data_IF_855990553620
#
_entry.id   IF_855990553620
#
_cell.length_a   1.000
_cell.length_b   1.000
_cell.length_c   1.000
_cell.angle_alpha   90.00
_cell.angle_beta   90.00
_cell.angle_gamma   90.00
#
_symmetry.space_group_name_H-M   'P 1'
#
loop_
_entity.id
_entity.type
_entity.pdbx_description
1 polymer ?
#
# COMPACT_ATOMS: atom_id res chain seq x y z
N UNK A 1 11.71 6.24 -31.42
CA UNK A 1 12.13 5.16 -31.09
C UNK A 1 12.69 5.42 -29.11
N UNK A 2 11.67 5.82 -28.74
CA UNK A 2 12.03 5.63 -27.17
C UNK A 2 11.63 4.43 -26.33
N UNK A 3 12.86 4.27 -25.60
CA UNK A 3 13.09 2.99 -24.65
C UNK A 3 12.22 3.54 -23.18
N UNK A 4 10.77 2.64 -23.31
CA UNK A 4 10.25 2.95 -21.93
C UNK A 4 11.16 1.53 -20.80
N UNK A 5 11.81 2.36 -19.86
CA UNK A 5 12.57 1.44 -19.14
C UNK A 5 11.02 1.04 -17.79
N UNK A 6 10.53 -0.21 -18.19
CA UNK A 6 9.75 -0.69 -16.98
C UNK A 6 10.65 -0.70 -15.85
N UNK A 7 10.17 -0.23 -14.52
CA UNK A 7 10.98 -1.10 -13.17
C UNK A 7 9.72 -1.92 -12.82
N UNK A 8 10.67 -3.07 -13.11
CA UNK A 8 10.02 -4.29 -12.69
C UNK A 8 10.47 -4.28 -11.05
N UNK A 9 9.36 -3.83 -10.37
CA UNK A 9 10.02 -4.09 -8.76
C UNK A 9 8.69 -5.52 -8.98
N UNK A 10 9.97 -6.56 -8.05
CA UNK A 10 9.75 -7.75 -8.19
C UNK A 10 9.02 -8.15 -6.69
N UNK A 11 8.12 -8.29 -6.30
CA UNK A 11 7.30 -8.26 -5.22
C UNK A 11 7.95 -10.14 -5.08
N UNK A 12 8.06 -9.84 -3.87
CA UNK A 12 8.70 -10.98 -2.96
C UNK A 12 8.31 -10.66 -1.95
N UNK A 13 6.79 -11.62 -1.40
CA UNK A 13 6.15 -10.96 -0.37
C UNK A 13 6.35 -12.46 0.33
N UNK A 14 7.54 -12.48 1.35
CA UNK A 14 6.62 -13.73 2.46
C UNK A 14 5.61 -13.53 3.17
N UNK A 15 4.81 -14.22 3.13
CA UNK A 15 3.62 -13.95 3.96
C UNK A 15 3.72 -15.06 5.12
N UNK A 16 4.47 -14.62 6.09
CA UNK A 16 4.33 -15.31 7.58
C UNK A 16 2.86 -14.89 8.06
N UNK A 17 1.57 -16.22 7.85
CA UNK A 17 0.30 -15.95 8.63
C UNK A 17 0.60 -16.22 10.30
N UNK A 18 1.06 -15.01 11.13
CA UNK A 18 1.26 -14.66 12.69
C UNK A 18 -0.60 -15.14 12.73
N UNK A 19 -1.20 -15.80 12.76
CA UNK A 19 -2.51 -15.86 13.78
C UNK A 19 -2.44 -14.68 14.87
N UNK A 20 -3.37 -13.46 14.76
CA UNK A 20 -3.22 -12.78 15.77
C UNK A 20 -4.35 -13.20 16.68
N UNK A 21 -4.12 -13.23 17.78
CA UNK A 21 -4.86 -13.36 19.21
C UNK A 21 -6.19 -11.88 18.99
N UNK A 22 -7.45 -12.25 18.94
CA UNK A 22 -8.87 -11.61 19.00
C UNK A 22 -8.86 -10.86 20.73
N UNK A 23 -7.82 -9.63 20.76
CA UNK A 23 -8.58 -8.58 21.49
C UNK A 23 -7.03 -7.18 21.38
N UNK A 24 -7.50 -6.64 20.35
CA UNK A 24 -7.40 -4.98 20.40
C UNK A 24 -8.16 -4.49 20.59
N UNK A 25 -8.30 -3.89 22.42
CA UNK A 25 -9.09 -3.07 22.46
C UNK A 25 -9.03 -1.78 21.57
N UNK A 26 -9.97 -1.76 20.69
CA UNK A 26 -10.17 -0.26 20.06
C UNK A 26 -10.28 0.90 20.94
N UNK A 27 -9.36 1.88 21.38
CA UNK A 27 -9.23 3.08 21.68
C UNK A 27 -10.18 3.86 20.61
N UNK A 28 -11.28 3.98 21.27
CA UNK A 28 -12.21 5.07 20.07
C UNK A 28 -12.03 6.53 20.03
N UNK A 29 -11.19 7.01 20.01
CA UNK A 29 -10.50 8.59 19.70
C UNK A 29 -10.29 8.58 18.62
N UNK A 30 -11.59 8.84 17.57
CA UNK A 30 -12.08 9.56 16.63
C UNK A 30 -11.09 10.99 17.08
N UNK A 31 -9.92 11.26 16.42
CA UNK A 31 -10.00 12.94 16.73
C UNK A 31 -10.84 13.94 15.93
N UNK A 32 -11.54 14.34 17.07
CA UNK A 32 -12.31 15.75 16.74
C UNK A 32 -11.27 16.55 17.20
N UNK A 33 -10.96 17.32 16.11
CA UNK A 33 -10.14 18.41 15.47
C UNK A 33 -10.43 19.34 17.32
N UNK A 34 -8.92 20.06 18.07
CA UNK A 34 -9.19 20.18 19.20
C UNK A 34 -9.67 21.98 18.80
N UNK A 35 -10.47 21.68 19.87
CA UNK A 35 -11.01 23.16 19.62
C UNK A 35 -10.49 24.93 19.98
N UNK A 36 -8.95 24.68 20.13
CA UNK A 36 -8.31 25.75 19.30
C UNK A 36 -7.83 25.80 18.10
N UNK A 37 -7.78 24.94 17.15
CA UNK A 37 -7.43 24.39 16.26
C UNK A 37 -9.11 25.04 15.12
N UNK A 38 -9.90 25.56 15.49
CA UNK A 38 -10.98 25.78 15.13
C UNK A 38 -11.02 27.53 14.72
N UNK A 39 -10.41 27.71 15.28
CA UNK A 39 -10.49 29.67 15.30
C UNK A 39 -8.66 30.14 15.07
N UNK A 40 -7.92 29.26 14.45
CA UNK A 40 -7.02 29.71 13.86
C UNK A 40 -7.35 29.50 12.65
N UNK A 41 -8.26 29.65 12.04
CA UNK A 41 -8.57 29.73 10.59
C UNK A 41 -8.59 31.10 9.60
N UNK A 42 -7.19 30.88 9.27
CA UNK A 42 -6.67 32.03 8.10
C UNK A 42 -5.81 31.15 7.44
N UNK A 43 -6.40 30.18 6.98
CA UNK A 43 -5.84 29.23 5.07
C UNK A 43 -5.22 27.83 4.95
N UNK A 44 -5.47 27.73 5.97
CA UNK A 44 -5.55 26.32 6.07
C UNK A 44 -6.58 24.95 6.90
N UNK A 45 -7.46 24.96 6.04
CA UNK A 45 -8.46 23.71 6.76
C UNK A 45 -7.25 22.31 8.01
N UNK A 46 -7.60 22.53 9.05
CA UNK A 46 -7.38 21.31 9.64
C UNK A 46 -7.26 19.65 8.69
N UNK A 47 -6.19 19.09 8.53
CA UNK A 47 -6.13 17.44 8.32
C UNK A 47 -5.50 16.69 9.26
N UNK A 48 -5.87 15.39 8.96
CA UNK A 48 -4.34 14.80 9.66
C UNK A 48 -3.68 14.59 9.41
N UNK A 49 -2.53 14.27 10.04
CA UNK A 49 -1.18 13.91 9.70
C UNK A 49 -0.77 12.24 9.63
N UNK A 50 0.23 12.00 8.97
CA UNK A 50 0.79 10.85 8.89
C UNK A 50 2.14 10.72 9.28
N UNK A 51 2.57 9.31 9.93
CA UNK A 51 3.83 9.48 10.18
C UNK A 51 4.81 8.28 9.16
N UNK A 52 5.34 8.58 7.96
CA UNK A 52 5.39 7.56 6.79
C UNK A 52 7.11 7.03 7.16
N UNK A 53 7.72 5.82 7.34
CA UNK A 53 8.83 5.21 8.03
C UNK A 53 9.86 5.41 6.21
N UNK A 54 10.60 5.95 6.06
CA UNK A 54 11.32 6.77 5.03
C UNK A 54 12.81 5.93 5.03
N UNK A 55 13.42 6.15 6.18
CA UNK A 55 14.90 5.37 6.39
C UNK A 55 14.57 4.34 7.33
N UNK A 56 15.15 3.22 7.66
CA UNK A 56 14.95 2.52 8.84
C UNK A 56 16.52 2.08 8.84
N UNK A 57 17.10 1.58 10.45
CA UNK A 57 18.27 0.74 10.36
C UNK A 57 19.39 1.82 9.72
N UNK A 58 19.26 2.99 10.29
CA UNK A 58 20.53 4.09 10.11
C UNK A 58 21.36 4.22 10.69
N UNK A 59 22.48 4.29 11.07
CA UNK A 59 23.55 4.88 11.96
C UNK A 59 23.61 6.09 11.77
N UNK A 60 23.79 6.63 10.60
CA UNK A 60 24.09 8.33 10.42
C UNK A 60 22.66 8.84 9.48
N UNK A 61 22.05 9.54 9.67
CA UNK A 61 21.02 10.54 8.54
C UNK A 61 21.56 11.73 8.76
N UNK A 62 21.61 12.32 6.99
CA UNK A 62 21.21 13.21 6.60
C UNK A 62 20.68 13.84 5.80
N UNK A 63 20.39 15.22 6.16
CA UNK A 63 19.02 15.99 5.97
C UNK A 63 19.67 17.50 5.89
N UNK A 64 19.22 17.95 4.51
CA UNK A 64 19.15 19.15 3.98
C UNK A 64 17.92 19.54 3.86
N UNK A 65 17.64 20.70 4.44
CA UNK A 65 16.21 21.55 5.02
C UNK A 65 16.21 22.94 3.71
N UNK A 66 15.06 22.48 3.21
CA UNK A 66 14.25 23.63 1.95
C UNK A 66 14.19 24.72 2.46
N UNK A 67 14.18 24.90 3.69
CA UNK A 67 13.60 26.88 4.53
C UNK A 67 14.27 26.43 5.33
N UNK A 68 14.18 27.80 6.35
CA UNK A 68 14.52 27.84 7.47
C UNK A 68 13.71 26.88 8.62
N UNK A 69 13.84 26.30 9.84
CA UNK A 69 13.82 25.21 10.35
C UNK A 69 14.33 25.31 12.08
N UNK A 70 13.80 24.85 12.77
CA UNK A 70 13.93 24.31 13.75
C UNK A 70 14.18 23.05 14.18
N UNK A 71 15.17 22.76 15.11
CA UNK A 71 15.21 21.05 15.65
C UNK A 71 14.96 21.20 17.23
N UNK A 72 13.88 20.61 17.04
CA UNK A 72 13.46 19.93 18.30
C UNK A 72 13.72 18.85 19.19
N UNK A 73 14.20 18.94 20.33
CA UNK A 73 14.13 17.87 21.20
C UNK A 73 12.79 17.10 21.35
N UNK A 74 12.47 16.24 21.43
CA UNK A 74 10.74 15.05 22.49
C UNK A 74 10.91 15.63 23.75
N UNK A 75 9.88 16.53 23.64
CA UNK A 75 8.63 16.67 25.31
C UNK A 75 9.28 18.15 25.07
N UNK A 76 10.34 19.25 24.49
CA UNK A 76 10.71 20.37 24.41
C UNK A 76 10.37 21.60 23.88
N UNK A 77 9.73 22.70 23.53
CA UNK A 77 8.94 23.80 22.78
C UNK A 77 10.19 24.25 22.54
N UNK A 78 11.73 24.84 23.11
CA UNK A 78 11.91 25.36 22.76
C UNK A 78 13.43 24.44 21.57
N UNK A 79 13.61 25.23 20.82
CA UNK A 79 14.82 24.59 19.15
C UNK A 79 16.14 24.55 20.15
N UNK A 80 16.83 23.49 20.06
CA UNK A 80 18.21 23.26 20.27
C UNK A 80 19.45 23.55 19.27
N UNK A 81 18.73 23.54 18.00
CA UNK A 81 19.15 24.15 17.18
C UNK A 81 18.42 24.93 15.96
N UNK A 82 18.66 25.80 15.52
CA UNK A 82 17.93 26.77 14.46
C UNK A 82 18.69 26.54 12.87
N UNK A 83 18.18 25.89 11.75
CA UNK A 83 19.04 26.07 10.36
C UNK A 83 18.34 26.91 9.36
N UNK A 84 19.56 27.28 8.98
CA UNK A 84 19.32 28.57 7.76
C UNK A 84 18.17 27.62 6.45
N UNK A 85 17.75 28.58 5.68
CA UNK A 85 17.39 27.59 4.17
C UNK A 85 18.89 27.06 3.64
N UNK A 86 18.69 25.87 2.47
CA UNK A 86 19.68 25.03 2.33
C UNK A 86 20.57 24.47 3.00
N UNK A 87 20.65 25.02 4.42
CA UNK A 87 21.60 23.91 5.52
C UNK A 87 21.42 22.75 5.61
N UNK A 88 22.59 21.87 5.27
CA UNK A 88 22.55 20.56 5.91
C UNK A 88 22.54 20.35 7.74
N UNK A 89 22.01 18.61 7.73
CA UNK A 89 22.30 18.64 9.27
C UNK A 89 22.71 17.33 9.45
N UNK A 90 23.57 16.81 10.44
CA UNK A 90 24.06 15.31 10.63
C UNK A 90 23.42 14.92 11.71
N UNK A 91 22.54 13.84 11.75
CA UNK A 91 21.96 13.24 13.03
C UNK A 91 22.38 12.15 12.93
N UNK A 92 23.19 11.25 14.35
CA UNK A 92 23.74 10.11 14.20
C UNK A 92 23.06 9.53 15.79
N UNK A 93 23.33 8.26 15.65
CA UNK A 93 23.01 7.34 16.80
C UNK A 93 24.24 6.88 17.46
N UNK A 94 24.53 7.14 18.72
CA UNK A 94 25.50 7.24 19.79
C UNK A 94 25.40 6.65 20.67
N UNK A 95 25.20 4.97 20.64
CA UNK A 95 24.66 4.30 21.72
C UNK A 95 23.23 4.52 22.22
N UNK A 96 23.03 4.84 23.48
CA UNK A 96 21.52 5.33 23.66
C UNK A 96 21.19 6.94 23.21
N UNK A 97 22.34 7.12 22.64
CA UNK A 97 21.96 9.05 22.56
C UNK A 97 21.60 9.39 21.09
N UNK A 98 21.17 10.54 20.68
CA UNK A 98 21.31 11.44 19.13
C UNK A 98 22.38 12.12 19.40
N UNK A 99 23.51 12.69 18.16
CA UNK A 99 23.73 13.57 18.10
C UNK A 99 23.25 14.59 17.18
N UNK A 100 23.50 15.79 17.18
CA UNK A 100 23.20 16.32 16.35
C UNK A 100 24.22 17.66 15.80
N UNK A 101 24.72 17.33 14.47
CA UNK A 101 26.15 18.11 14.31
C UNK A 101 27.38 18.21 15.13
N UNK A 102 27.14 17.07 15.74
CA UNK A 102 28.38 16.47 16.93
C UNK A 102 27.63 16.84 18.15
N UNK A 103 26.55 17.68 18.31
CA UNK A 103 26.23 17.83 19.96
C UNK A 103 25.14 16.92 20.24
N UNK A 104 25.43 16.13 21.19
CA UNK A 104 24.67 15.17 22.25
C UNK A 104 23.15 15.71 22.55
N UNK A 105 22.43 15.20 22.08
CA UNK A 105 21.26 15.38 22.55
C UNK A 105 20.59 14.57 23.50
N UNK A 106 19.96 14.80 24.85
CA UNK A 106 19.82 13.93 25.12
C UNK A 106 17.64 13.42 25.38
N UNK A 107 17.66 13.05 24.10
CA UNK A 107 16.43 12.39 23.88
C UNK A 107 15.89 11.46 22.96
N UNK A 108 15.12 10.52 22.64
CA UNK A 108 15.14 9.53 22.16
C UNK A 108 14.66 9.87 20.52
N UNK A 109 14.27 11.31 20.56
CA UNK A 109 13.83 11.75 19.20
C UNK A 109 14.11 13.39 19.24
N UNK A 110 14.19 13.71 17.91
CA UNK A 110 14.46 15.10 17.55
C UNK A 110 13.47 14.93 15.99
N UNK A 111 12.98 16.49 16.16
CA UNK A 111 11.91 17.08 15.13
C UNK A 111 12.68 17.91 14.17
N UNK A 112 12.92 18.13 13.21
CA UNK A 112 13.00 18.87 12.29
C UNK A 112 11.96 19.34 11.19
N UNK A 113 11.43 21.00 11.17
CA UNK A 113 10.17 21.54 11.37
C UNK A 113 10.50 22.76 11.03
N UNK A 114 9.54 23.28 9.83
CA UNK A 114 9.83 24.73 9.25
C UNK A 114 9.50 25.47 10.97
N UNK A 115 10.61 26.63 10.95
CA UNK A 115 10.80 27.51 12.18
C UNK A 115 9.86 28.87 11.84
N UNK A 116 8.93 28.83 10.84
CA UNK A 116 7.69 29.77 11.20
C UNK A 116 6.32 28.72 10.82
N UNK A 117 5.60 29.44 11.34
CA UNK A 117 3.89 28.59 11.31
C UNK A 117 3.33 28.60 9.87
N UNK A 118 3.60 29.89 9.11
CA UNK A 118 3.12 30.46 7.90
C UNK A 118 4.22 29.69 6.83
N UNK A 119 5.10 28.96 7.39
CA UNK A 119 5.95 28.05 6.11
C UNK A 119 6.11 27.10 6.00
N UNK A 120 5.27 26.44 6.92
CA UNK A 120 4.85 25.10 7.41
C UNK A 120 4.28 23.65 6.07
N UNK A 121 3.03 24.58 5.43
CA UNK A 121 2.75 23.91 3.74
C UNK A 121 3.80 24.15 3.12
N UNK A 122 4.94 25.46 3.23
CA UNK A 122 5.78 25.28 1.95
C UNK A 122 7.31 24.13 2.38
N UNK A 123 7.39 24.03 3.63
CA UNK A 123 8.31 23.02 3.77
C UNK A 123 9.06 21.74 3.39
N UNK A 124 10.24 22.08 3.03
CA UNK A 124 10.47 20.63 2.54
C UNK A 124 11.91 20.00 3.33
N UNK A 125 11.72 19.07 3.17
CA UNK A 125 13.64 18.28 3.00
C UNK A 125 13.89 17.31 2.34
N UNK A 126 15.17 17.31 2.15
CA UNK A 126 15.79 15.96 1.79
C UNK A 126 16.38 15.23 2.51
N UNK A 127 16.37 13.81 2.39
CA UNK A 127 17.01 12.65 2.45
C UNK A 127 16.87 11.74 1.87
N UNK A 128 17.93 10.75 1.90
CA UNK A 128 17.93 9.51 1.79
C UNK A 128 17.64 9.92 -0.42
N UNK A 129 18.43 11.18 -0.64
CA UNK A 129 18.10 11.00 -2.21
C UNK A 129 17.15 11.44 -2.42
N UNK A 130 16.04 12.08 -1.72
CA UNK A 130 14.80 12.51 -1.95
C UNK A 130 14.05 13.23 -1.18
N UNK A 131 13.16 14.41 -1.76
CA UNK A 131 12.67 15.74 -1.40
C UNK A 131 11.05 15.17 -0.78
N UNK A 132 11.21 15.47 0.60
CA UNK A 132 9.47 15.38 0.97
C UNK A 132 9.13 16.98 1.42
N UNK A 133 7.88 16.41 1.58
CA UNK A 133 6.30 17.63 2.47
C UNK A 133 6.64 17.18 3.99
N UNK A 134 6.59 18.45 5.09
CA UNK A 134 6.39 18.81 5.83
C UNK A 134 7.31 18.37 7.15
N UNK A 135 7.49 17.79 8.23
CA UNK A 135 8.36 17.28 9.40
C UNK A 135 9.28 16.09 8.64
N UNK A 136 10.84 16.01 9.50
CA UNK A 136 11.25 15.04 9.73
C UNK A 136 11.76 14.59 11.36
N UNK A 137 11.41 13.28 11.36
CA UNK A 137 11.48 13.31 13.02
C UNK A 137 12.56 12.07 12.98
N UNK A 138 13.60 12.24 13.64
CA UNK A 138 14.58 11.19 13.37
C UNK A 138 14.79 10.50 14.87
N UNK A 139 14.10 9.04 14.71
CA UNK A 139 13.75 8.20 16.07
C UNK A 139 14.98 6.87 16.15
N UNK A 140 15.38 7.50 17.71
CA UNK A 140 16.37 6.41 17.62
C UNK A 140 15.60 5.63 18.89
N UNK A 141 15.74 4.15 18.27
CA UNK A 141 15.51 2.79 18.51
C UNK A 141 16.69 1.97 18.46
N UNK A 142 16.82 1.31 19.90
CA UNK A 142 18.28 0.80 20.07
C UNK A 142 19.41 2.11 19.53
N UNK A 143 20.12 0.77 18.84
CA UNK A 143 21.29 1.64 18.02
C UNK A 143 21.31 2.10 16.95
N UNK A 144 20.04 2.28 16.28
CA UNK A 144 19.95 2.75 15.27
C UNK A 144 19.33 3.96 15.23
N UNK A 145 18.98 4.50 13.87
CA UNK A 145 18.07 6.04 13.48
C UNK A 145 16.64 5.29 12.55
N UNK A 146 15.52 5.57 13.02
CA UNK A 146 14.69 5.61 12.16
C UNK A 146 13.91 6.94 11.83
N UNK A 147 14.08 7.23 10.78
CA UNK A 147 13.84 8.49 9.97
C UNK A 147 11.98 8.43 9.24
N UNK A 148 11.39 9.60 10.06
CA UNK A 148 10.07 9.39 10.00
C UNK A 148 10.06 11.05 9.03
N UNK A 149 9.09 10.76 8.27
CA UNK A 149 8.34 12.12 7.75
C UNK A 149 6.81 12.15 8.26
N UNK A 150 6.72 13.23 8.56
CA UNK A 150 5.63 13.76 9.44
C UNK A 150 4.76 14.08 8.28
N UNK A 151 3.77 14.46 7.63
CA UNK A 151 2.93 15.03 6.77
C UNK A 151 1.93 14.79 6.62
N UNK A 152 1.31 15.75 6.02
CA UNK A 152 -0.61 16.21 5.98
C UNK A 152 -0.73 15.02 5.24
N UNK A 153 -1.55 14.43 5.24
CA UNK A 153 -2.91 13.25 4.45
C UNK A 153 -3.33 13.76 2.92
N UNK A 154 -3.41 14.87 2.83
CA UNK A 154 -3.12 15.30 1.38
C UNK A 154 -1.60 15.58 0.54
N UNK A 155 -0.78 15.75 1.49
CA UNK A 155 0.39 15.91 0.62
C UNK A 155 1.03 14.99 0.53
N UNK A 156 0.88 13.62 1.70
CA UNK A 156 1.17 12.59 1.13
C UNK A 156 0.26 11.60 0.17
N UNK A 157 -1.07 12.25 -0.14
CA UNK A 157 -1.25 12.14 -1.72
C UNK A 157 -0.83 12.14 -2.86
N UNK A 158 -0.51 13.47 -2.78
CA UNK A 158 -0.16 13.68 -3.67
C UNK A 158 1.93 13.03 -4.67
N UNK A 159 2.03 12.45 -3.36
CA UNK A 159 3.03 11.56 -3.96
C UNK A 159 2.29 9.87 -4.63
N UNK A 160 1.71 8.94 -3.66
CA UNK A 160 1.28 8.34 -3.25
C UNK A 160 0.24 8.15 -4.53
N UNK A 161 -0.82 8.82 -4.76
CA UNK A 161 -1.98 8.66 -6.17
C UNK A 161 -1.13 8.13 -7.50
N UNK A 162 -0.07 9.09 -7.71
CA UNK A 162 0.70 9.02 -9.20
C UNK A 162 1.48 7.65 -9.41
N UNK A 163 1.80 7.32 -7.74
CA UNK A 163 2.37 5.73 -7.94
C UNK A 163 1.75 4.74 -8.26
N UNK A 164 0.25 4.75 -7.92
CA UNK A 164 -0.43 3.87 -7.74
C UNK A 164 -1.31 3.52 -8.79
N UNK A 165 -1.53 5.15 -9.54
CA UNK A 165 -2.37 5.19 -10.89
C UNK A 165 -2.28 6.24 -12.18
N UNK A 166 -1.79 5.93 -13.10
CA UNK A 166 -1.24 6.39 -14.32
C UNK A 166 -1.65 7.74 -13.95
N UNK A 167 -1.32 8.88 -14.03
CA UNK A 167 -2.01 10.64 -13.72
C UNK A 167 -2.84 11.03 -14.85
N UNK A 168 -2.56 10.49 -16.27
CA UNK A 168 -2.88 10.70 -17.33
C UNK A 168 -4.51 9.76 -17.78
N UNK A 169 -5.00 9.05 -16.93
CA UNK A 169 -6.02 8.55 -16.98
C UNK A 169 -7.41 9.06 -16.64
N UNK A 170 -8.30 8.87 -16.90
CA UNK A 170 -9.45 9.47 -17.20
C UNK A 170 -9.82 10.37 -15.42
N UNK A 171 -10.08 11.38 -15.18
CA UNK A 171 -9.68 12.17 -13.65
C UNK A 171 -11.28 11.63 -13.20
N UNK A 172 -11.72 10.85 -12.87
CA UNK A 172 -12.97 9.93 -12.47
C UNK A 172 -12.46 8.67 -11.98
N UNK A 173 -11.22 7.86 -12.48
CA UNK A 173 -10.58 7.07 -12.22
C UNK A 173 -9.34 7.31 -11.08
N UNK A 174 -8.98 8.76 -11.34
CA UNK A 174 -7.85 9.12 -10.55
C UNK A 174 -8.48 9.68 -9.25
N UNK A 175 -9.82 10.09 -9.14
CA UNK A 175 -10.49 10.67 -7.56
C UNK A 175 -11.16 9.45 -7.59
N UNK A 176 -10.97 8.28 -7.92
CA UNK A 176 -11.72 7.05 -7.00
C UNK A 176 -10.73 6.67 -6.19
N UNK A 177 -9.52 6.71 -7.15
CA UNK A 177 -7.87 5.77 -6.71
C UNK A 177 -7.87 6.89 -5.67
N UNK A 178 -7.87 8.67 -5.75
CA UNK A 178 -7.55 9.14 -4.02
C UNK A 178 -8.04 8.61 -2.96
N UNK A 179 -9.83 8.84 -3.44
CA UNK A 179 -10.47 8.12 -2.57
C UNK A 179 -10.06 7.31 -1.49
N UNK A 180 -10.08 5.74 -2.60
CA UNK A 180 -9.49 4.63 -1.45
C UNK A 180 -8.57 4.51 -1.03
N UNK A 181 -6.96 5.28 -1.56
CA UNK A 181 -5.83 5.60 -1.26
C UNK A 181 -5.99 6.58 0.19
N UNK A 182 -6.95 7.25 0.44
CA UNK A 182 -7.07 8.50 1.57
C UNK A 182 -7.66 7.71 2.87
N UNK A 183 -8.80 6.69 1.88
CA UNK A 183 -9.23 5.63 3.45
C UNK A 183 -8.17 4.60 4.09
N UNK A 184 -7.59 3.71 2.74
CA UNK A 184 -6.96 2.99 3.61
C UNK A 184 -5.68 4.00 4.08
N UNK A 185 -5.03 5.06 4.08
CA UNK A 185 -4.24 5.40 5.01
C UNK A 185 -4.48 5.81 6.43
N UNK A 186 -5.42 6.07 6.06
CA UNK A 186 -6.28 7.06 7.61
C UNK A 186 -7.09 5.41 8.54
N UNK A 187 -7.16 4.73 7.80
CA UNK A 187 -7.51 3.53 8.54
C UNK A 187 -6.38 2.41 8.59
N UNK A 188 -5.15 2.50 8.50
CA UNK A 188 -4.05 1.94 8.96
C UNK A 188 -2.93 2.64 9.42
N UNK A 189 -3.75 3.89 10.12
CA UNK A 189 -2.52 4.45 10.97
C UNK A 189 -2.08 3.83 12.02
N UNK A 190 -0.95 3.61 12.83
CA UNK A 190 -0.54 3.02 13.53
C UNK A 190 -0.37 1.64 13.05
N UNK A 191 -0.44 1.19 11.82
CA UNK A 191 -0.34 -0.04 11.77
C UNK A 191 1.35 -0.42 11.92
N UNK A 192 2.51 0.62 12.02
CA UNK A 192 3.63 0.22 12.32
C UNK A 192 4.32 1.06 13.94
N UNK A 193 3.34 1.11 14.91
CA UNK A 193 3.26 2.00 16.09
C UNK A 193 4.55 1.28 16.62
N UNK A 194 4.87 -0.38 17.04
CA UNK A 194 5.60 -1.05 17.37
C UNK A 194 6.58 -0.38 17.04
N UNK A 195 7.28 0.13 15.66
CA UNK A 195 8.40 0.63 14.56
C UNK A 195 8.11 2.40 15.21
N UNK A 196 7.22 2.76 15.92
CA UNK A 196 7.28 4.16 15.98
C UNK A 196 6.51 5.32 14.89
N UNK A 197 6.03 4.81 13.44
CA UNK A 197 5.30 5.38 12.85
C UNK A 197 4.00 4.37 12.07
N UNK A 198 3.36 5.20 11.26
CA UNK A 198 1.78 4.67 10.84
C UNK A 198 2.36 4.03 9.71
N UNK A 199 2.65 4.24 8.83
CA UNK A 199 2.68 3.44 7.37
C UNK A 199 4.05 3.60 6.89
N UNK A 200 4.72 2.41 5.97
CA UNK A 200 5.70 2.60 5.48
C UNK A 200 5.90 3.00 4.06
N UNK A 201 6.74 3.09 3.72
CA UNK A 201 7.28 4.01 1.96
C UNK A 201 7.08 3.06 1.00
N UNK A 202 6.68 1.66 0.96
CA UNK A 202 6.79 0.39 0.25
C UNK A 202 5.20 -0.41 -0.33
N UNK A 203 5.25 -1.46 -1.04
CA UNK A 203 4.14 -1.80 -1.05
C UNK A 203 3.43 -2.28 0.01
N UNK A 204 4.30 -2.78 0.82
CA UNK A 204 3.21 -3.55 1.85
C UNK A 204 2.33 -2.67 2.39
N UNK A 205 2.41 -0.64 2.37
CA UNK A 205 1.06 -0.51 2.59
C UNK A 205 1.04 0.74 1.48
N UNK A 206 2.05 1.04 0.98
CA UNK A 206 1.85 2.01 -0.14
C UNK A 206 2.55 3.00 -0.89
N UNK A 207 3.11 3.19 -1.86
CA UNK A 207 4.33 3.40 -2.34
C UNK A 207 4.22 4.54 -2.29
N UNK A 208 5.68 5.28 -1.40
CA UNK A 208 5.49 6.49 -1.12
C UNK A 208 7.15 7.74 -1.91
N UNK A 209 6.91 7.84 -2.88
CA UNK A 209 8.42 8.64 -3.37
C UNK A 209 8.99 9.90 -2.99
N UNK A 210 7.90 10.39 -2.27
CA UNK A 210 8.32 11.92 -2.23
C UNK A 210 7.58 12.93 -3.07
N UNK A 211 8.37 14.21 -3.29
CA UNK A 211 7.82 15.43 -3.85
C UNK A 211 8.18 14.96 -5.42
N UNK A 212 9.35 14.12 -5.43
CA UNK A 212 9.48 13.75 -7.25
C UNK A 212 8.39 13.07 -7.94
N UNK A 213 7.63 12.01 -7.38
CA UNK A 213 6.01 11.49 -7.92
C UNK A 213 5.07 12.40 -7.89
N UNK A 214 4.74 13.65 -7.26
CA UNK A 214 3.85 14.75 -7.74
C UNK A 214 3.62 14.71 -9.39
N UNK A 215 2.13 14.32 -9.37
CA UNK A 215 1.85 15.49 -10.87
C UNK A 215 0.73 15.92 -10.37
N UNK A 216 0.83 16.74 -11.51
CA UNK A 216 -0.44 18.18 -11.43
C UNK A 216 -1.79 17.26 -11.64
N UNK A 217 -2.05 16.82 -12.68
CA UNK A 217 -3.04 15.95 -13.13
C UNK A 217 -3.88 15.27 -11.87
N UNK A 218 -3.04 14.48 -10.79
CA UNK A 218 -2.85 13.68 -9.91
C UNK A 218 -3.23 14.23 -9.21
N UNK A 219 -2.98 15.80 -8.65
CA UNK A 219 -3.29 16.76 -7.30
C UNK A 219 -4.55 17.31 -7.81
N UNK A 220 -5.08 17.57 -9.00
CA UNK A 220 -5.92 17.91 -9.00
C UNK A 220 -7.62 17.19 -8.61
N UNK A 221 -6.83 16.17 -9.02
CA UNK A 221 -7.90 14.37 -8.07
C UNK A 221 -8.02 14.62 -6.84
N UNK A 222 -6.96 14.69 -6.47
CA UNK A 222 -6.55 15.06 -4.26
C UNK A 222 -7.57 15.44 -3.61
N UNK A 223 -7.35 17.22 -4.63
CA UNK A 223 -7.81 18.12 -4.16
C UNK A 223 -9.59 18.36 -4.54
N UNK A 224 -9.79 17.86 -5.83
CA UNK A 224 -11.48 17.37 -5.67
C UNK A 224 -12.25 16.91 -5.14
N UNK A 225 -10.92 15.51 -4.61
CA UNK A 225 -11.79 14.88 -3.46
C UNK A 225 -11.40 15.10 -1.85
N UNK A 226 -10.89 16.32 -1.72
CA UNK A 226 -9.97 16.45 0.17
C UNK A 226 -10.80 16.01 1.04
N UNK A 227 -10.67 15.21 1.56
CA UNK A 227 -11.34 15.00 3.23
C UNK A 227 -11.97 13.74 2.50
N UNK A 228 -12.65 13.07 1.50
CA UNK A 228 -13.58 12.29 1.36
C UNK A 228 -13.08 10.70 1.87
N UNK A 229 -13.88 10.17 2.07
CA UNK A 229 -13.42 8.75 3.10
C UNK A 229 -14.70 7.86 2.66
N UNK A 230 -14.00 6.81 2.55
CA UNK A 230 -15.53 5.45 2.73
C UNK A 230 -15.56 4.76 3.95
N UNK A 231 -17.03 4.90 4.19
CA UNK A 231 -17.00 4.38 5.60
C UNK A 231 -18.00 2.95 5.83
N UNK A 232 -17.94 2.46 6.10
CA UNK A 232 -19.45 1.44 6.71
C UNK A 232 -19.73 1.55 8.36
N UNK A 233 -20.56 1.47 8.68
CA UNK A 233 -21.07 1.44 9.87
C UNK A 233 -19.93 2.94 10.78
N UNK A 234 -19.95 4.01 9.77
CA UNK A 234 -19.66 5.19 10.66
C UNK A 234 -18.46 4.99 10.61
N UNK A 235 -17.69 3.47 10.29
CA UNK A 235 -16.04 3.39 10.43
C UNK A 235 -15.50 3.19 9.53
N UNK A 236 -13.77 3.93 9.37
CA UNK A 236 -13.15 3.78 7.57
C UNK A 236 -12.92 2.28 7.50
N UNK A 237 -13.47 1.89 6.20
CA UNK A 237 -13.06 0.77 5.40
C UNK A 237 -11.43 0.05 5.40
N UNK A 238 -11.30 -0.96 5.08
CA UNK A 238 -10.31 -1.49 4.43
C UNK A 238 -10.26 -1.28 3.25
N UNK A 239 -9.72 -0.29 2.69
CA UNK A 239 -9.92 0.40 0.92
C UNK A 239 -9.06 -0.20 0.38
N UNK A 240 -8.99 -1.69 0.01
CA UNK A 240 -8.13 -2.20 -0.80
C UNK A 240 -8.31 -2.18 -2.00
N UNK A 241 -6.93 -2.21 -2.86
CA UNK A 241 -7.10 -1.95 -4.42
C UNK A 241 -5.95 -2.57 -5.00
N UNK A 242 -6.21 -2.97 -6.67
CA UNK A 242 -4.92 -3.63 -7.26
C UNK A 242 -5.09 -2.99 -8.37
N UNK A 243 -4.09 -3.66 -9.65
CA UNK A 243 -4.17 -3.48 -10.78
C UNK A 243 -5.15 -3.59 -11.94
N UNK A 244 -5.63 -5.06 -11.66
CA UNK A 244 -6.70 -5.58 -12.56
C UNK A 244 -7.00 -6.92 -12.17
N UNK A 245 -8.34 -7.12 -11.81
CA UNK A 245 -9.48 -8.26 -11.55
C UNK A 245 -8.81 -9.64 -12.42
N UNK A 246 -9.04 -8.99 -13.82
CA UNK A 246 -8.84 -9.82 -14.81
C UNK A 246 -10.59 -9.91 -15.26
N UNK A 247 -11.40 -9.31 -14.71
CA UNK A 247 -12.92 -9.75 -15.09
C UNK A 247 -13.80 -9.51 -14.02
N UNK A 248 -13.32 -9.72 -12.74
CA UNK A 248 -13.93 -10.13 -11.59
C UNK A 248 -13.43 -9.65 -10.25
N UNK A 249 -14.06 -8.79 -9.49
CA UNK A 249 -13.46 -8.57 -8.21
C UNK A 249 -13.62 -10.02 -7.53
N UNK A 250 -12.88 -9.90 -6.17
CA UNK A 250 -13.29 -11.53 -5.39
C UNK A 250 -13.59 -11.05 -3.93
N UNK A 251 -14.97 -11.79 -3.31
CA UNK A 251 -14.89 -11.27 -1.95
C UNK A 251 -13.72 -11.85 -0.78
N UNK A 252 -13.59 -11.21 -0.12
CA UNK A 252 -12.56 -10.68 0.88
C UNK A 252 -12.27 -12.40 1.95
N UNK A 253 -13.40 -13.04 1.68
CA UNK A 253 -13.23 -14.11 2.50
C UNK A 253 -12.55 -15.57 1.52
N UNK A 254 -12.28 -15.51 0.11
CA UNK A 254 -12.26 -16.07 -0.65
C UNK A 254 -10.25 -15.80 -1.25
N UNK A 255 -10.09 -14.46 -0.34
CA UNK A 255 -9.02 -14.36 -0.35
C UNK A 255 -8.20 -14.52 0.99
N UNK A 256 -8.38 -13.64 2.11
CA UNK A 256 -7.76 -13.59 3.73
C UNK A 256 -8.66 -14.51 4.80
N UNK A 257 -10.06 -14.85 4.37
CA UNK A 257 -10.84 -16.13 4.89
C UNK A 257 -11.46 -15.47 5.88
N UNK A 258 -11.74 -13.58 6.05
CA UNK A 258 -12.69 -13.26 6.63
C UNK A 258 -13.42 -12.17 5.82
N UNK A 259 -14.49 -12.21 6.05
CA UNK A 259 -15.65 -11.87 5.22
C UNK A 259 -15.83 -10.11 5.71
N UNK A 260 -15.84 -9.72 4.78
CA UNK A 260 -16.16 -8.13 4.81
C UNK A 260 -17.05 -7.78 4.27
N UNK A 261 -17.83 -7.13 5.04
CA UNK A 261 -19.75 -6.95 4.00
C UNK A 261 -19.51 -5.88 2.64
N UNK A 262 -18.64 -5.10 2.77
CA UNK A 262 -18.18 -4.16 1.42
C UNK A 262 -17.17 -4.50 0.52
N UNK A 263 -16.58 -5.53 0.96
CA UNK A 263 -15.77 -6.06 0.11
C UNK A 263 -16.27 -7.83 -0.56
N UNK A 264 -17.14 -6.80 -1.71
CA UNK A 264 -18.13 -8.26 -2.44
C UNK A 264 -17.43 -8.38 -4.02
N UNK A 265 -17.50 -9.69 -4.41
CA UNK A 265 -17.32 -10.11 -6.01
C UNK A 265 -18.22 -8.98 -6.42
N UNK A 266 -17.50 -8.13 -7.52
CA UNK A 266 -17.93 -7.42 -8.73
C UNK A 266 -18.02 -7.54 -10.31
N UNK A 267 -18.31 -7.66 -11.04
CA UNK A 267 -18.16 -7.99 -12.48
C UNK A 267 -17.63 -6.15 -13.17
N UNK A 268 -16.45 -6.46 -14.42
CA UNK A 268 -15.76 -5.70 -15.03
C UNK A 268 -16.59 -5.52 -16.34
N UNK A 269 -16.26 -3.76 -16.74
CA UNK A 269 -16.67 -3.75 -18.11
C UNK A 269 -15.81 -4.53 -19.07
N UNK A 270 -14.91 -4.89 -18.77
CA UNK A 270 -14.11 -6.15 -19.42
C UNK A 270 -13.61 -7.06 -18.76
N UNK A 271 -13.30 -8.88 -19.83
CA UNK A 271 -13.12 -9.67 -19.01
C UNK A 271 -11.57 -10.00 -19.63
N UNK A 272 -10.99 -11.24 -18.98
CA UNK A 272 -9.42 -11.49 -19.84
C UNK A 272 -8.43 -10.43 -19.93
N UNK A 273 -8.60 -9.41 -18.89
CA UNK A 273 -7.80 -8.24 -19.24
C UNK A 273 -6.60 -8.48 -18.44
N UNK A 274 -4.96 -7.90 -18.92
CA UNK A 274 -4.01 -8.24 -19.00
C UNK A 274 -3.25 -9.48 -18.64
N UNK A 275 -3.67 -10.29 -19.92
CA UNK A 275 -3.35 -12.18 -19.94
C UNK A 275 -1.26 -11.75 -20.26
N UNK A 276 -1.34 -12.91 -19.16
CA UNK A 276 0.29 -13.34 -19.04
C UNK A 276 0.23 -14.86 -18.72
N UNK A 277 1.26 -15.69 -19.28
CA UNK A 277 2.55 -16.63 -19.66
C UNK A 277 3.21 -17.16 -18.53
N UNK A 278 3.00 -17.88 -18.08
CA UNK A 278 4.32 -18.41 -17.45
C UNK A 278 4.41 -19.93 -17.78
N UNK A 279 5.69 -20.25 -18.17
CA UNK A 279 6.20 -22.26 -18.14
C UNK A 279 7.02 -22.59 -17.38
N UNK A 280 6.98 -23.58 -16.59
CA UNK A 280 8.13 -24.06 -15.64
C UNK A 280 8.21 -25.82 -16.07
N UNK A 281 9.34 -26.62 -16.15
CA UNK A 281 8.98 -28.08 -16.04
C UNK A 281 8.94 -28.86 -14.99
N UNK A 282 8.04 -29.94 -15.24
CA UNK A 282 7.33 -30.61 -14.28
C UNK A 282 8.27 -31.11 -13.24
N UNK A 283 9.62 -31.35 -13.22
CA UNK A 283 10.49 -31.11 -12.01
C UNK A 283 10.81 -29.94 -11.34
N UNK A 284 10.59 -28.75 -11.71
CA UNK A 284 10.77 -27.84 -11.18
C UNK A 284 9.14 -27.39 -10.54
N UNK A 285 8.06 -27.39 -10.81
CA UNK A 285 6.37 -27.63 -10.35
C UNK A 285 7.25 -28.97 -9.28
N UNK A 286 7.64 -30.19 -9.28
CA UNK A 286 7.07 -30.67 -8.46
C UNK A 286 7.99 -30.42 -7.16
N UNK A 287 9.48 -29.79 -7.41
CA UNK A 287 9.91 -29.39 -6.50
C UNK A 287 9.07 -28.06 -5.93
N UNK A 288 8.58 -27.18 -6.45
CA UNK A 288 7.44 -26.45 -5.34
C UNK A 288 6.28 -27.01 -5.27
N UNK A 289 5.60 -27.76 -5.51
CA UNK A 289 4.99 -29.03 -4.53
C UNK A 289 5.52 -29.81 -3.24
N UNK A 290 6.64 -30.24 -3.07
CA UNK A 290 6.83 -30.62 -2.24
C UNK A 290 7.48 -29.66 -1.02
N UNK A 291 8.00 -28.41 -1.70
CA UNK A 291 8.28 -27.04 -0.69
C UNK A 291 6.65 -26.64 0.15
N UNK A 292 5.82 -26.79 -0.72
CA UNK A 292 4.22 -25.91 -0.05
C UNK A 292 4.10 -26.96 0.57
N UNK A 293 3.74 -28.73 0.22
CA UNK A 293 2.61 -29.20 0.50
C UNK A 293 3.58 -30.22 1.59
N UNK A 294 5.04 -30.36 1.39
CA UNK A 294 5.42 -31.60 2.16
C UNK A 294 5.52 -32.73 1.53
N UNK A 295 4.80 -32.70 0.66
CA UNK A 295 4.63 -34.47 -0.06
C UNK A 295 5.69 -34.57 -1.13
N UNK A 296 6.01 -35.78 -1.30
CA UNK A 296 6.70 -36.30 -2.22
C UNK A 296 5.20 -37.22 -3.54
N UNK A 297 5.30 -36.69 -4.35
CA UNK A 297 4.11 -37.12 -5.45
C UNK A 297 4.97 -37.80 -6.23
N UNK A 298 6.49 -38.12 -6.97
CA UNK A 298 7.12 -38.45 -7.55
C UNK A 298 7.18 -37.69 -9.26
N UNK A 299 7.06 -38.63 -9.94
CA UNK A 299 6.62 -37.36 -11.89
C UNK A 299 5.34 -37.47 -11.58
N UNK A 300 5.35 -35.81 -12.09
CA UNK A 300 4.24 -35.54 -12.46
C UNK A 300 3.64 -36.34 -13.57
N UNK A 301 2.32 -36.30 -13.59
CA UNK A 301 1.04 -37.03 -14.18
C UNK A 301 0.14 -36.10 -14.88
N UNK A 302 -0.67 -35.49 -13.99
CA UNK A 302 -1.43 -34.90 -14.37
C UNK A 302 -2.11 -33.66 -13.28
N UNK A 303 -2.56 -32.91 -13.86
CA UNK A 303 -3.16 -31.65 -12.85
C UNK A 303 -4.57 -31.62 -13.38
N UNK A 304 -5.35 -31.09 -11.88
CA UNK A 304 -7.01 -31.29 -11.55
C UNK A 304 -7.09 -29.97 -11.34
N UNK A 305 -7.66 -29.31 -12.01
CA UNK A 305 -8.15 -27.62 -11.50
C UNK A 305 -9.19 -27.41 -12.93
N UNK A 306 -10.61 -26.83 -12.24
CA UNK A 306 -11.71 -27.11 -13.06
C UNK A 306 -11.39 -26.09 -13.79
N UNK A 307 -12.27 -26.01 -14.92
CA UNK A 307 -12.49 -24.94 -15.98
C UNK A 307 -12.79 -23.73 -15.14
N UNK A 308 -12.22 -21.97 -15.95
CA UNK A 308 -12.46 -20.93 -15.30
C UNK A 308 -13.95 -20.51 -15.67
N UNK A 309 -14.46 -20.17 -15.09
CA UNK A 309 -16.07 -19.72 -15.21
C UNK A 309 -16.05 -18.17 -14.09
N UNK A 310 -16.57 -17.19 -14.67
CA UNK A 310 -16.89 -15.87 -13.61
C UNK A 310 -18.53 -16.20 -13.07
N UNK A 311 -18.60 -15.90 -11.86
CA UNK A 311 -19.74 -15.77 -11.66
C UNK A 311 -20.29 -17.19 -10.83
N UNK A 312 -19.19 -18.29 -10.91
CA UNK A 312 -19.32 -19.65 -10.49
C UNK A 312 -18.35 -20.19 -9.45
N UNK A 313 -18.75 -20.40 -8.40
CA UNK A 313 -17.97 -21.34 -7.73
C UNK A 313 -18.08 -22.32 -7.35
N UNK A 314 -17.13 -23.17 -7.44
CA UNK A 314 -16.53 -24.24 -6.89
C UNK A 314 -15.83 -24.92 -6.15
N UNK A 315 -15.21 -25.72 -5.66
CA UNK A 315 -14.70 -26.56 -4.48
C UNK A 315 -13.05 -25.98 -4.72
N UNK A 316 -12.27 -25.94 -5.84
CA UNK A 316 -10.97 -25.11 -6.35
C UNK A 316 -10.66 -24.38 -7.00
N UNK A 317 -12.17 -23.23 -6.96
CA UNK A 317 -12.34 -22.18 -7.44
C UNK A 317 -13.26 -20.87 -6.85
N UNK A 318 -12.93 -19.54 -6.50
CA UNK A 318 -13.74 -18.68 -6.12
C UNK A 318 -14.86 -18.30 -7.26
N UNK A 319 -15.70 -17.19 -6.81
CA UNK A 319 -16.99 -16.84 -7.62
C UNK A 319 -16.16 -16.16 -8.79
N UNK A 320 -14.79 -15.24 -8.42
CA UNK A 320 -14.41 -14.64 -10.20
C UNK A 320 -13.54 -15.36 -10.77
N UNK A 321 -13.67 -16.89 -10.26
CA UNK A 321 -12.61 -18.01 -11.10
C UNK A 321 -11.62 -17.97 -10.74
N UNK A 322 -11.24 -17.69 -9.68
CA UNK A 322 -9.99 -17.40 -9.07
C UNK A 322 -9.34 -18.71 -8.67
N UNK A 323 -8.05 -18.98 -8.22
CA UNK A 323 -7.83 -20.71 -7.81
C UNK A 323 -7.59 -20.29 -6.76
N UNK A 324 -8.63 -21.57 -5.92
CA UNK A 324 -8.37 -21.48 -4.64
C UNK A 324 -6.94 -22.40 -4.43
N UNK A 325 -7.08 -23.70 -4.72
CA UNK A 325 -6.30 -24.84 -5.06
C UNK A 325 -6.03 -25.70 -6.09
N UNK A 326 -4.97 -25.99 -6.55
CA UNK A 326 -4.88 -26.67 -7.44
C UNK A 326 -4.48 -28.19 -6.97
N UNK A 327 -4.81 -29.43 -7.79
CA UNK A 327 -4.23 -30.73 -7.27
C UNK A 327 -3.63 -31.54 -8.08
N UNK A 328 -2.29 -31.60 -7.55
CA UNK A 328 -0.98 -32.50 -8.52
C UNK A 328 -1.27 -33.81 -8.22
N UNK A 329 -1.14 -34.83 -9.34
CA UNK A 329 -1.25 -36.18 -9.52
C UNK A 329 0.33 -36.76 -10.27
N UNK A 330 1.05 -37.15 -9.24
CA UNK A 330 2.28 -37.93 -9.64
C UNK A 330 2.08 -39.66 -9.29
N UNK A 331 3.50 -39.82 -9.79
CA UNK A 331 3.58 -40.93 -10.03
C UNK A 331 3.82 -41.70 -8.11
N UNK A 332 3.92 -41.39 -7.30
CA UNK A 332 4.00 -41.84 -5.95
C UNK A 332 2.90 -41.46 -5.03
N UNK A 333 1.86 -40.29 -5.49
CA UNK A 333 0.72 -40.12 -4.89
C UNK A 333 0.74 -38.59 -5.15
N UNK A 334 -0.31 -38.17 -4.78
CA UNK A 334 -1.07 -36.56 -4.86
C UNK A 334 -0.92 -35.53 -3.62
N UNK A 335 -0.53 -34.27 -4.18
CA UNK A 335 -0.75 -33.19 -3.58
C UNK A 335 -1.65 -32.14 -4.12
N UNK A 336 -2.30 -31.04 -3.10
CA UNK A 336 -3.25 -29.98 -3.37
C UNK A 336 -2.29 -28.78 -2.52
N UNK A 337 -1.72 -27.84 -3.71
CA UNK A 337 -1.23 -26.43 -3.42
C UNK A 337 -1.77 -25.22 -3.48
N UNK A 338 -2.52 -24.53 -2.30
CA UNK A 338 -3.25 -23.04 -2.62
C UNK A 338 -3.04 -22.28 -3.64
N UNK A 339 -4.04 -21.56 -4.81
CA UNK A 339 -3.29 -20.42 -5.44
C UNK A 339 -2.84 -19.49 -5.20
N UNK A 340 -2.83 -19.07 -3.55
CA UNK A 340 -2.20 -18.45 -3.21
C UNK A 340 -0.70 -18.74 -3.14
N UNK A 341 0.00 -20.01 -2.90
CA UNK A 341 1.24 -20.58 -2.46
C UNK A 341 1.99 -20.76 -3.99
N UNK A 342 1.20 -21.00 -5.25
CA UNK A 342 1.55 -20.88 -6.49
C UNK A 342 1.72 -19.78 -6.88
N UNK A 343 0.83 -18.56 -6.71
CA UNK A 343 0.95 -17.39 -7.11
C UNK A 343 2.66 -16.81 -6.92
N UNK A 344 2.81 -17.15 -5.28
CA UNK A 344 4.06 -16.37 -4.74
C UNK A 344 5.34 -16.92 -5.15
N UNK A 345 5.28 -18.71 -4.57
CA UNK A 345 6.46 -19.54 -5.43
C UNK A 345 6.63 -19.57 -6.84
N UNK A 346 6.03 -18.85 -7.75
CA UNK A 346 6.24 -18.70 -8.84
C UNK A 346 6.12 -17.59 -10.08
N UNK A 347 5.73 -16.51 -8.70
CA UNK A 347 5.73 -15.07 -8.87
C UNK A 347 4.58 -15.05 -10.33
N UNK A 348 3.93 -15.18 -9.92
CA UNK A 348 2.40 -15.15 -10.70
C UNK A 348 1.67 -13.68 -10.31
N UNK A 349 1.01 -12.64 -11.85
CA UNK A 349 0.66 -12.01 -11.55
C UNK A 349 -0.47 -11.74 -10.74
N UNK A 350 -1.09 -13.09 -10.73
CA UNK A 350 -2.69 -13.12 -9.85
C UNK A 350 -3.01 -14.82 -9.08
N UNK A 351 -4.22 -15.01 -8.54
CA UNK A 351 -4.68 -16.71 -9.04
C UNK A 351 -5.56 -16.68 -9.44
N UNK A 352 -5.49 -15.81 -10.68
CA UNK A 352 -6.72 -15.83 -11.93
C UNK A 352 -6.09 -16.88 -12.95
N UNK A 353 -6.21 -17.92 -13.29
CA UNK A 353 -5.34 -18.83 -14.40
C UNK A 353 -6.05 -20.26 -14.31
N UNK A 354 -5.17 -21.05 -15.42
CA UNK A 354 -5.41 -22.42 -15.92
C UNK A 354 -4.41 -22.90 -15.95
N UNK A 355 -3.96 -24.47 -15.69
CA UNK A 355 -3.07 -24.94 -15.76
C UNK A 355 -3.25 -26.19 -16.93
N UNK A 356 -2.11 -26.55 -17.26
CA UNK A 356 -1.95 -27.86 -18.69
C UNK A 356 -0.71 -28.65 -18.41
N UNK A 357 -0.55 -29.30 -18.31
CA UNK A 357 0.55 -30.59 -18.41
C UNK A 357 0.89 -30.76 -19.87
N UNK A 358 1.93 -30.24 -20.50
CA UNK A 358 1.92 -30.49 -21.81
C UNK A 358 3.96 -31.10 -22.29
N UNK A 359 4.26 -31.68 -22.73
CA UNK A 359 5.83 -32.36 -23.38
C UNK A 359 6.58 -32.09 -22.06
N UNK A 360 6.24 -32.80 -20.49
CA UNK A 360 6.78 -32.38 -20.27
C UNK A 360 7.24 -30.95 -19.30
N UNK A 361 6.19 -29.99 -19.55
CA UNK A 361 6.11 -28.93 -19.09
C UNK A 361 4.54 -28.19 -18.04
N UNK A 362 4.96 -27.54 -17.65
CA UNK A 362 3.73 -26.84 -16.50
C UNK A 362 3.44 -25.34 -17.79
N UNK A 363 2.07 -25.16 -18.62
CA UNK A 363 1.56 -24.18 -18.93
C UNK A 363 1.16 -23.50 -17.95
N UNK A 364 1.32 -22.23 -17.41
CA UNK A 364 0.30 -21.58 -16.37
C UNK A 364 -0.24 -20.31 -17.19
N UNK A 365 -1.58 -19.80 -17.93
CA UNK A 365 -2.14 -18.66 -18.25
C UNK A 365 -3.26 -18.10 -17.87
N UNK A 366 -3.17 -16.80 -17.51
CA UNK A 366 -4.00 -16.01 -16.69
C UNK A 366 -4.05 -14.75 -17.15
N UNK A 367 -4.86 -14.11 -16.09
CA UNK A 367 -5.51 -12.54 -16.44
C UNK A 367 -4.84 -11.96 -14.98
N UNK A 368 -5.11 -10.39 -15.13
CA UNK A 368 -5.17 -9.54 -14.53
C UNK A 368 -4.13 -9.51 -13.29
N UNK A 369 -3.97 -8.45 -12.69
CA UNK A 369 -2.67 -8.62 -11.51
C UNK A 369 -3.38 -7.90 -10.11
N UNK A 370 -3.31 -8.75 -9.05
CA UNK A 370 -3.47 -8.31 -7.99
C UNK A 370 -4.04 -9.15 -7.35
N UNK A 371 -4.72 -9.30 -6.06
CA UNK A 371 -5.18 -10.00 -5.40
C UNK A 371 -6.72 -10.07 -5.60
N UNK A 372 -6.95 -8.76 -6.10
CA UNK A 372 -8.61 -9.25 -6.96
C UNK A 372 -9.40 -8.58 -5.53
N UNK A 373 -9.42 -7.74 -4.65
CA UNK A 373 -10.08 -7.05 -3.54
C UNK A 373 -10.20 -5.72 -4.03
N UNK A 374 -11.42 -5.06 -3.51
CA UNK A 374 -11.84 -3.80 -3.88
C UNK A 374 -11.76 -2.92 -4.93
N UNK A 375 -10.98 -1.88 -5.24
CA UNK A 375 -11.34 -1.20 -6.52
C UNK A 375 -9.90 -2.06 -6.93
N UNK A 376 -10.51 -2.42 -8.48
CA UNK A 376 -9.70 -2.66 -9.52
C UNK A 376 -9.14 -1.64 -10.21
N UNK A 377 -7.62 -0.60 -10.85
CA UNK A 377 -7.19 0.13 -11.09
C UNK A 377 -7.78 0.43 -12.50
N UNK A 378 -7.38 -0.73 -13.56
CA UNK A 378 -8.10 -0.58 -15.10
C UNK A 378 -9.41 -1.24 -15.07
N UNK A 379 -9.89 -1.38 -13.74
CA UNK A 379 -11.70 -1.35 -14.24
C UNK A 379 -12.21 -0.52 -14.11
N UNK A 380 -11.57 0.67 -13.01
CA UNK A 380 -12.25 1.92 -12.65
C UNK A 380 -11.89 3.01 -14.18
N UNK A 381 -10.67 3.03 -14.43
CA UNK A 381 -10.31 3.42 -15.76
C UNK A 381 -11.02 3.20 -16.95
N UNK A 382 -11.62 2.09 -17.15
CA UNK A 382 -12.63 1.73 -17.97
C UNK A 382 -13.96 2.08 -17.83
N UNK A 383 -15.00 2.33 -16.14
CA UNK A 383 -16.38 2.21 -15.64
C UNK A 383 -16.20 4.11 -15.71
N UNK A 384 -15.14 4.96 -15.53
CA UNK A 384 -14.76 6.32 -15.49
C UNK A 384 -15.46 6.63 -17.54
N UNK A 385 -15.63 5.72 -18.26
CA UNK A 385 -16.12 6.42 -19.08
C UNK A 385 -17.29 6.29 -18.94
N UNK A 386 -17.88 5.91 -17.94
CA UNK A 386 -19.84 6.26 -18.31
C UNK A 386 -20.27 6.11 -16.77
N UNK A 387 -19.19 6.47 -15.68
CA UNK A 387 -19.57 6.70 -14.36
C UNK A 387 -18.78 7.88 -13.80
N UNK A 388 -19.01 8.65 -12.78
CA UNK A 388 -18.42 9.36 -11.89
C UNK A 388 -17.26 8.12 -10.92
N UNK A 389 -16.68 9.30 -9.88
CA UNK A 389 -16.09 8.34 -8.80
C UNK A 389 -16.66 7.92 -8.00
N UNK A 390 -17.90 8.33 -7.89
CA UNK A 390 -18.88 7.72 -6.44
C UNK A 390 -19.29 6.68 -6.92
N UNK A 391 -20.04 6.60 -8.12
CA UNK A 391 -20.59 5.15 -8.81
C UNK A 391 -19.29 4.70 -8.86
N UNK A 392 -17.90 4.47 -9.31
CA UNK A 392 -17.13 3.82 -9.36
C UNK A 392 -17.25 2.98 -8.33
N UNK A 393 -16.22 4.04 -6.77
CA UNK A 393 -16.31 3.41 -5.78
C UNK A 393 -17.55 2.65 -4.81
N UNK A 394 -18.35 2.97 -5.12
CA UNK A 394 -19.86 2.45 -5.03
C UNK A 394 -19.83 0.94 -5.73
N UNK A 395 -19.47 0.60 -7.00
CA UNK A 395 -19.41 -0.28 -7.40
C UNK A 395 -18.25 -1.64 -6.68
N UNK A 396 -17.32 -0.81 -6.34
CA UNK A 396 -16.45 -1.49 -6.07
C UNK A 396 -16.28 -1.79 -4.41
N UNK A 397 -16.79 -1.23 -3.54
CA UNK A 397 -17.19 -0.88 -1.99
C UNK A 397 -18.70 -1.05 -1.70
N UNK A 398 -19.14 -2.04 -1.67
CA UNK A 398 -20.69 -2.18 -1.40
C UNK A 398 -21.35 -1.58 -0.06
N UNK A 399 -22.24 -1.24 -0.25
CA UNK A 399 -22.95 -0.75 1.08
C UNK A 399 -22.44 0.34 1.85
N UNK A 400 -21.15 1.24 1.35
CA UNK A 400 -20.56 1.96 1.71
C UNK A 400 -21.38 3.60 1.56
N UNK A 401 -20.24 4.55 2.45
CA UNK A 401 -20.95 5.71 2.34
C UNK A 401 -19.77 6.52 2.23
N UNK A 402 -20.03 7.65 1.04
CA UNK A 402 -18.91 8.41 0.98
C UNK A 402 -19.33 9.78 1.97
N UNK A 403 -17.76 9.82 2.81
CA UNK A 403 -18.08 10.75 4.36
C UNK A 403 -16.87 11.93 4.03
N UNK A 404 -17.20 13.18 4.12
CA UNK A 404 -15.77 14.21 3.78
C UNK A 404 -15.62 14.08 5.88
N UNK A 405 -14.28 13.91 6.47
CA UNK A 405 -13.61 13.78 7.44
C UNK A 405 -13.39 15.92 8.01
N UNK A 406 -12.96 15.85 6.96
CA UNK A 406 -12.14 17.56 7.13
C UNK A 406 -12.08 18.45 5.79
#
# INVERSE_FOLDING_TARGET
MRKWSACLAVLMLAANVLSLPAEARQSNNADKAPASARQAAGKTAWQPELKVGVLQNQTVVNILVRGKAHILAEGNKKPVLTLAANEKVTIKAEGKHISVNGKKIPANSVTIQAAEAGQIDKFRFTAGGRDYRGAAIALLKGSALTLINQVRAEDYLYSVVPEEMPSEWPQEAVKAQAVAARTFALKNRGRHNSQGYDLCMSTHCQVYGGTASEKAASNKAVDATRGETLVYDNKLIEAFFHTDSGGMTENSEDVWGNRLPYLRAATEVQTHTLPWEKTVTAEQMVKHIQQSSHKQIGKLKKIELSVLHFGKKNNDRSISGRVKHVTFIGSKGRAEVTGNDLRTMLGLKSTLFTMSLKNGSVIIKGYGWGHGLGLSQYGAKAWAAQKDYKAILAHYYQDTTLKKLY
#
